data_IF_933701700656
#
_entry.id   IF_933701700656
#
_cell.length_a   1.000
_cell.length_b   1.000
_cell.length_c   1.000
_cell.angle_alpha   90.00
_cell.angle_beta   90.00
_cell.angle_gamma   90.00
#
_symmetry.space_group_name_H-M   'P 1'
#
loop_
_entity.id
_entity.type
_entity.pdbx_description
1 polymer ?
#
# COMPACT_ATOMS: atom_id res chain seq x y z
N UNK A 1 7.39 33.85 -8.48
CA UNK A 1 8.24 34.93 -7.88
C UNK A 1 9.49 33.94 -7.70
N UNK A 2 10.58 34.42 -7.59
CA UNK A 2 11.98 34.36 -7.32
C UNK A 2 12.46 35.35 -6.74
N UNK A 3 13.21 35.38 -5.58
CA UNK A 3 13.98 35.76 -4.63
C UNK A 3 15.44 35.10 -4.68
N UNK A 4 16.39 36.10 -4.90
CA UNK A 4 18.02 35.62 -4.66
C UNK A 4 18.42 36.40 -3.91
N UNK A 5 18.86 35.58 -2.85
CA UNK A 5 19.93 36.43 -1.64
C UNK A 5 21.56 35.68 -2.03
N UNK A 6 22.21 36.72 -2.37
CA UNK A 6 23.66 36.41 -2.96
C UNK A 6 24.60 36.52 -1.34
N UNK A 7 25.70 35.83 -0.99
CA UNK A 7 26.48 36.02 0.00
C UNK A 7 25.97 36.03 1.37
N UNK A 8 25.38 34.36 0.88
CA UNK A 8 24.53 33.91 2.47
C UNK A 8 24.17 32.34 2.36
N UNK A 9 24.48 31.51 3.21
CA UNK A 9 23.80 30.35 3.26
C UNK A 9 23.27 29.92 4.90
N UNK A 10 23.06 28.46 4.55
CA UNK A 10 22.13 27.84 5.94
C UNK A 10 22.95 28.68 6.77
N UNK A 11 24.24 28.63 7.29
CA UNK A 11 24.71 28.56 8.34
C UNK A 11 25.06 30.33 8.85
N UNK A 12 24.55 30.90 7.84
CA UNK A 12 24.56 32.87 8.53
C UNK A 12 23.36 33.06 9.34
N UNK A 13 23.95 33.73 10.15
CA UNK A 13 23.22 34.14 11.29
C UNK A 13 22.11 35.37 11.03
N UNK A 14 22.35 36.25 10.04
CA UNK A 14 21.65 37.29 9.72
C UNK A 14 20.70 36.99 8.20
N UNK A 15 21.17 35.37 7.54
CA UNK A 15 20.26 34.85 6.87
C UNK A 15 18.43 35.41 6.88
N UNK A 16 18.16 35.35 8.27
CA UNK A 16 16.55 35.85 9.35
C UNK A 16 16.39 37.28 8.02
N UNK A 17 17.43 38.25 8.53
CA UNK A 17 17.39 39.68 8.61
C UNK A 17 17.39 40.14 6.82
N UNK A 18 18.48 39.14 5.91
CA UNK A 18 18.32 39.08 4.78
C UNK A 18 17.18 39.20 3.62
N UNK A 19 16.83 37.84 4.03
CA UNK A 19 15.30 37.24 4.02
C UNK A 19 14.02 38.90 4.09
N UNK A 20 14.52 39.21 4.97
CA UNK A 20 13.15 39.95 5.72
C UNK A 20 13.78 41.52 5.12
N UNK A 21 14.20 41.87 4.17
CA UNK A 21 15.40 43.35 3.91
C UNK A 21 14.81 42.55 2.53
N UNK A 22 14.41 41.40 1.64
CA UNK A 22 14.50 41.46 0.09
C UNK A 22 12.99 41.05 -0.02
N UNK A 23 11.94 40.58 1.10
CA UNK A 23 11.12 40.54 1.36
C UNK A 23 10.17 41.85 1.31
N UNK A 24 10.64 42.51 1.95
CA UNK A 24 9.88 44.47 2.28
C UNK A 24 10.31 44.69 0.74
N UNK A 25 10.81 44.71 -0.16
CA UNK A 25 11.13 45.13 -1.27
C UNK A 25 10.13 44.88 -2.59
N UNK A 26 9.49 43.32 -1.87
CA UNK A 26 9.01 42.93 -3.21
C UNK A 26 7.37 42.69 -2.48
N UNK A 27 7.28 42.56 -1.38
CA UNK A 27 5.86 42.09 -0.58
C UNK A 27 4.68 43.19 -1.12
N UNK A 28 4.98 43.80 -1.52
CA UNK A 28 3.73 44.70 -2.08
C UNK A 28 3.29 44.35 -3.99
N UNK A 29 4.08 42.99 -4.14
CA UNK A 29 3.39 42.13 -5.57
C UNK A 29 2.76 41.31 -5.50
N UNK A 30 2.55 40.70 -4.08
CA UNK A 30 2.10 39.50 -3.42
C UNK A 30 0.66 39.75 -3.35
N UNK A 31 -0.21 38.97 -3.84
CA UNK A 31 -1.85 39.08 -3.36
C UNK A 31 -1.80 38.57 -2.06
N UNK A 32 -2.04 39.16 -0.91
CA UNK A 32 -2.56 38.63 0.38
C UNK A 32 -3.42 37.80 0.65
N UNK A 33 -4.75 37.89 -0.59
CA UNK A 33 -5.74 36.40 -0.50
C UNK A 33 -5.62 35.55 -0.68
N UNK A 34 -4.41 35.32 -1.79
CA UNK A 34 -4.05 33.80 -1.85
C UNK A 34 -3.24 33.11 -0.97
N UNK A 35 -2.83 31.56 -1.74
CA UNK A 35 -1.97 31.15 -0.98
C UNK A 35 -0.82 31.05 -1.57
N UNK A 36 0.08 30.88 -1.20
CA UNK A 36 1.47 30.57 -1.64
C UNK A 36 2.25 29.08 -1.29
N UNK A 37 2.85 28.34 -2.23
CA UNK A 37 4.25 27.64 -1.73
C UNK A 37 5.73 28.53 -1.66
N UNK A 38 6.03 27.94 -0.74
CA UNK A 38 7.66 28.56 -0.60
C UNK A 38 8.39 27.32 -1.02
N UNK A 39 9.48 27.64 -1.59
CA UNK A 39 10.14 26.91 -2.01
C UNK A 39 12.06 27.53 -1.57
N UNK A 40 12.46 27.18 -0.59
CA UNK A 40 13.63 27.30 0.53
C UNK A 40 15.03 26.81 -0.67
N UNK A 41 15.77 27.08 -1.32
CA UNK A 41 16.63 26.08 -2.26
C UNK A 41 18.39 26.61 -1.79
N UNK A 42 19.09 26.12 -1.61
CA UNK A 42 20.32 26.27 -1.47
C UNK A 42 21.23 25.16 -1.97
N UNK A 43 22.96 25.70 -2.28
CA UNK A 43 23.95 24.61 -3.06
C UNK A 43 23.89 23.12 -1.57
N UNK A 44 23.63 22.11 -2.59
CA UNK A 44 23.52 21.20 -1.87
C UNK A 44 24.94 20.27 -1.06
N UNK A 45 25.70 20.84 -1.60
CA UNK A 45 27.54 20.77 -1.47
C UNK A 45 27.60 21.44 0.31
N UNK A 46 26.59 22.02 0.72
CA UNK A 46 26.80 22.68 2.55
C UNK A 46 26.34 21.11 3.22
N UNK A 47 25.58 20.32 2.68
CA UNK A 47 25.53 19.34 3.83
C UNK A 47 26.92 18.38 3.59
N UNK A 48 27.83 18.60 3.30
CA UNK A 48 29.02 17.82 3.73
C UNK A 48 30.17 18.64 4.25
N UNK A 49 29.41 19.92 4.31
CA UNK A 49 30.13 20.91 5.59
C UNK A 49 29.87 20.41 7.55
N UNK A 50 30.17 19.31 7.41
CA UNK A 50 29.74 18.61 9.01
C UNK A 50 30.24 19.76 10.37
N UNK A 51 31.03 20.15 9.93
CA UNK A 51 32.27 21.14 10.79
C UNK A 51 30.78 22.45 11.03
N UNK A 52 30.75 23.04 9.92
CA UNK A 52 29.43 24.22 10.02
C UNK A 52 28.15 24.05 11.27
N UNK A 53 27.81 22.91 10.41
CA UNK A 53 26.56 21.80 10.80
C UNK A 53 26.54 21.56 12.31
N UNK A 54 27.18 20.82 12.70
CA UNK A 54 27.54 20.90 14.15
C UNK A 54 27.93 22.19 15.13
N UNK A 55 28.86 22.57 14.70
CA UNK A 55 29.00 24.18 15.28
C UNK A 55 27.98 25.36 15.20
N UNK A 56 26.99 24.96 14.49
CA UNK A 56 25.63 25.93 13.97
C UNK A 56 25.09 25.91 15.94
N UNK A 57 23.99 26.79 16.23
CA UNK A 57 23.74 27.19 17.46
C UNK A 57 21.96 27.35 17.25
N UNK A 58 21.46 26.57 16.58
CA UNK A 58 19.64 26.49 17.02
C UNK A 58 19.64 26.98 18.28
N UNK A 59 18.25 27.77 18.56
CA UNK A 59 17.56 28.51 19.07
C UNK A 59 16.89 27.26 20.24
N UNK A 60 17.43 27.52 21.44
CA UNK A 60 16.22 26.04 22.27
C UNK A 60 15.14 26.35 21.65
N UNK A 61 14.20 26.90 21.92
CA UNK A 61 12.92 27.50 21.58
C UNK A 61 12.80 26.92 20.35
N UNK A 62 13.29 27.05 19.44
CA UNK A 62 12.93 26.29 17.95
C UNK A 62 13.24 24.74 18.08
N UNK A 63 13.92 24.17 18.72
CA UNK A 63 13.92 22.88 19.04
C UNK A 63 12.77 22.33 19.39
N UNK A 64 12.49 20.75 18.38
CA UNK A 64 11.30 20.28 19.11
C UNK A 64 11.34 19.79 20.66
N UNK A 65 10.20 19.59 21.17
CA UNK A 65 10.32 19.42 22.82
C UNK A 65 11.07 18.06 23.40
N UNK A 66 10.91 17.28 22.46
CA UNK A 66 12.20 15.59 22.51
C UNK A 66 13.38 15.85 22.28
N UNK A 67 13.69 16.97 22.05
CA UNK A 67 14.97 17.37 21.68
C UNK A 67 15.83 18.18 22.03
N UNK A 68 15.11 19.16 22.91
CA UNK A 68 15.44 20.15 24.21
C UNK A 68 16.67 19.31 25.41
N UNK A 69 17.58 19.97 25.11
CA UNK A 69 18.82 19.79 25.94
C UNK A 69 19.83 18.73 25.27
N UNK A 70 19.20 18.40 23.95
CA UNK A 70 20.46 17.39 23.55
C UNK A 70 21.01 17.56 22.71
N UNK A 71 22.99 17.03 22.92
CA UNK A 71 23.82 17.46 22.08
C UNK A 71 23.15 16.90 20.42
N UNK A 72 22.85 17.57 19.38
CA UNK A 72 22.37 17.16 18.06
C UNK A 72 23.81 17.04 17.11
N UNK A 73 23.87 16.42 17.00
CA UNK A 73 25.22 15.89 15.23
C UNK A 73 25.19 15.66 14.02
N UNK A 74 25.62 15.45 13.38
CA UNK A 74 25.76 14.94 11.80
C UNK A 74 24.53 15.26 11.40
N UNK A 75 23.78 13.95 10.65
CA UNK A 75 22.73 13.95 10.38
C UNK A 75 21.07 14.77 10.89
N UNK A 76 21.40 13.96 12.47
CA UNK A 76 20.23 14.76 13.10
C UNK A 76 19.88 16.38 13.47
N UNK A 77 21.20 16.76 13.55
CA UNK A 77 21.84 18.45 13.64
C UNK A 77 21.07 19.11 12.08
N UNK A 78 21.65 18.19 11.08
CA UNK A 78 21.09 18.64 9.75
C UNK A 78 19.68 19.09 9.26
N UNK A 79 18.80 18.04 9.53
CA UNK A 79 17.93 18.30 9.81
C UNK A 79 17.16 18.77 10.63
N UNK A 80 17.64 19.16 11.78
CA UNK A 80 17.25 19.93 12.58
C UNK A 80 17.39 21.64 11.80
N UNK A 81 18.36 21.93 11.80
CA UNK A 81 19.04 23.40 11.12
C UNK A 81 17.74 23.81 9.54
N UNK A 82 17.63 22.53 8.54
CA UNK A 82 16.55 22.63 7.92
C UNK A 82 15.50 22.99 8.53
N UNK A 83 15.16 21.93 9.30
CA UNK A 83 13.43 22.73 10.07
C UNK A 83 13.29 24.37 10.39
N UNK A 84 14.34 24.37 11.44
CA UNK A 84 14.54 25.83 11.98
C UNK A 84 14.75 26.92 11.07
N UNK A 85 15.35 26.71 9.73
CA UNK A 85 15.73 27.30 8.75
C UNK A 85 14.30 27.77 7.46
N UNK A 86 13.39 26.66 7.68
CA UNK A 86 12.21 27.19 6.66
C UNK A 86 11.26 27.43 8.07
N UNK A 87 11.67 26.84 8.99
CA UNK A 87 10.07 27.45 9.66
C UNK A 87 10.47 29.09 10.25
N UNK A 88 12.01 29.50 10.64
CA UNK A 88 12.65 30.75 10.70
C UNK A 88 11.90 31.74 9.24
N UNK A 89 11.51 31.07 8.07
CA UNK A 89 11.26 31.77 6.64
C UNK A 89 10.16 31.88 6.42
N UNK A 90 9.31 30.91 7.17
CA UNK A 90 7.77 31.14 7.15
C UNK A 90 7.08 32.30 8.14
N UNK A 91 7.83 32.37 9.09
CA UNK A 91 7.70 32.53 9.90
C UNK A 91 7.71 34.71 9.51
N UNK A 92 9.08 34.36 9.13
CA UNK A 92 8.74 36.29 8.51
C UNK A 92 7.99 36.30 7.15
N UNK A 93 7.41 35.31 6.31
CA UNK A 93 6.41 35.81 5.28
C UNK A 93 5.66 35.85 6.16
N UNK A 94 4.66 35.25 6.73
CA UNK A 94 3.74 35.86 8.24
C UNK A 94 3.65 37.21 8.57
N UNK A 95 5.14 37.36 9.10
CA UNK A 95 5.28 39.02 9.41
C UNK A 95 4.22 39.61 8.58
N UNK A 96 4.47 39.42 7.15
CA UNK A 96 4.12 40.41 6.44
C UNK A 96 2.78 40.08 5.98
N UNK A 97 2.01 39.31 6.76
CA UNK A 97 0.58 38.89 6.26
C UNK A 97 0.56 38.04 4.86
N UNK A 98 1.40 37.44 4.52
CA UNK A 98 1.60 36.56 3.28
C UNK A 98 0.73 35.31 3.67
N UNK A 99 -0.10 34.74 3.08
CA UNK A 99 -0.76 33.51 3.04
C UNK A 99 -0.05 31.87 2.60
N UNK A 100 0.99 31.47 3.39
CA UNK A 100 1.77 30.22 2.95
C UNK A 100 0.87 29.36 3.67
N UNK A 101 1.44 28.06 2.16
CA UNK A 101 0.27 26.86 2.07
C UNK A 101 1.48 25.93 2.45
N UNK A 102 2.14 25.40 1.32
CA UNK A 102 3.45 24.28 1.99
C UNK A 102 5.01 25.37 1.75
N UNK A 103 5.72 24.71 2.92
CA UNK A 103 7.20 25.12 3.18
C UNK A 103 8.20 24.28 2.65
N UNK A 104 9.01 24.41 1.90
CA UNK A 104 10.16 23.16 1.61
C UNK A 104 11.20 23.83 1.54
N UNK A 105 12.44 22.98 2.21
CA UNK A 105 13.55 23.46 2.07
C UNK A 105 14.26 22.14 1.40
N UNK A 106 15.07 22.76 0.67
CA UNK A 106 15.94 21.61 -0.45
C UNK A 106 17.15 21.90 -0.90
N UNK A 107 18.18 21.10 -0.80
CA UNK A 107 19.55 20.99 -1.64
C UNK A 107 19.37 20.50 -2.40
N UNK A 108 19.78 21.51 -4.02
CA UNK A 108 19.58 21.63 -4.90
C UNK A 108 20.88 21.85 -5.95
N UNK A 109 20.72 20.96 -6.36
CA UNK A 109 22.48 20.82 -7.94
C UNK A 109 22.15 22.26 -8.52
N UNK A 110 23.71 22.39 -8.66
CA UNK A 110 23.51 23.88 -9.68
C UNK A 110 23.75 25.57 -9.25
N UNK A 111 23.02 25.43 -7.46
CA UNK A 111 22.77 26.38 -6.68
C UNK A 111 24.16 26.79 -6.42
N UNK A 112 24.46 27.99 -7.05
CA UNK A 112 25.73 28.73 -6.45
C UNK A 112 26.10 28.54 -5.37
N UNK A 113 27.06 27.99 -4.51
CA UNK A 113 27.72 28.19 -2.79
C UNK A 113 27.17 29.75 -2.56
N UNK A 114 27.00 30.25 -1.21
CA UNK A 114 26.65 30.71 -0.63
C UNK A 114 25.53 32.06 -1.14
N UNK A 115 24.84 31.33 -2.05
CA UNK A 115 23.43 31.81 -2.47
C UNK A 115 22.13 30.69 -1.69
N UNK A 116 20.92 31.95 -1.32
CA UNK A 116 19.85 31.37 -1.00
C UNK A 116 18.93 31.73 -2.14
N UNK A 117 18.01 30.42 -2.93
CA UNK A 117 16.68 31.14 -3.61
C UNK A 117 15.63 30.48 -2.97
N UNK A 118 14.84 31.73 -2.96
CA UNK A 118 13.31 31.59 -2.42
C UNK A 118 12.52 31.42 -3.72
N UNK A 119 11.45 30.86 -3.96
CA UNK A 119 10.49 31.26 -4.71
C UNK A 119 9.15 30.54 -4.19
N UNK A 120 8.76 31.50 -4.88
CA UNK A 120 6.60 31.44 -4.39
C UNK A 120 6.08 31.38 -5.26
N UNK A 121 5.17 30.24 -5.68
CA UNK A 121 4.18 29.37 -6.43
C UNK A 121 2.84 29.73 -5.96
N UNK A 122 1.89 30.28 -6.61
CA UNK A 122 0.58 30.45 -6.54
C UNK A 122 0.07 28.57 -6.01
N UNK A 123 -0.46 28.43 -4.98
CA UNK A 123 -1.24 27.38 -4.64
C UNK A 123 -2.62 27.34 -5.16
N UNK A 124 -2.88 26.44 -6.24
CA UNK A 124 -4.62 26.44 -6.01
C UNK A 124 -4.92 25.52 -5.12
N UNK A 125 -6.06 26.28 -4.47
CA UNK A 125 -7.06 25.45 -3.49
C UNK A 125 -7.41 24.25 -4.53
N UNK A 126 -6.80 23.30 -4.09
CA UNK A 126 -7.66 22.36 -4.64
C UNK A 126 -8.68 21.86 -3.56
N UNK A 127 -9.70 21.99 -3.86
CA UNK A 127 -11.30 21.36 -3.18
C UNK A 127 -11.26 19.76 -3.31
N UNK A 128 -10.54 19.41 -2.24
CA UNK A 128 -10.71 18.25 -1.50
C UNK A 128 -11.81 17.97 -1.94
N UNK A 129 -12.83 16.80 -2.25
CA UNK A 129 -14.22 16.59 -2.47
C UNK A 129 -15.40 16.91 -1.85
N UNK A 130 -16.15 17.77 -1.97
CA UNK A 130 -17.46 18.39 -0.74
C UNK A 130 -18.21 16.90 -0.06
N UNK A 131 -17.73 15.73 -0.03
CA UNK A 131 -18.40 14.58 0.66
C UNK A 131 -18.56 14.68 2.43
N UNK A 132 -17.47 15.64 3.19
CA UNK A 132 -17.34 14.66 4.37
C UNK A 132 -17.73 15.80 5.28
N UNK A 133 -18.78 16.19 6.22
CA UNK A 133 -19.23 17.33 7.20
C UNK A 133 -17.94 17.77 7.80
N UNK A 134 -17.92 19.22 7.60
CA UNK A 134 -17.36 19.99 7.62
C UNK A 134 -16.88 20.02 9.32
N UNK A 135 -16.03 19.33 9.71
CA UNK A 135 -15.36 19.81 10.76
C UNK A 135 -14.14 21.34 10.59
N UNK A 136 -13.78 22.11 11.40
CA UNK A 136 -12.91 23.12 10.91
C UNK A 136 -11.83 22.45 10.79
N UNK A 137 -11.42 22.04 9.42
CA UNK A 137 -10.45 21.92 9.05
C UNK A 137 -9.03 22.81 9.24
N UNK A 138 -8.05 22.71 10.56
CA UNK A 138 -6.65 23.49 10.33
C UNK A 138 -6.53 23.38 8.75
N UNK A 139 -6.54 24.33 8.03
CA UNK A 139 -5.49 24.49 6.98
C UNK A 139 -4.17 23.66 7.41
N UNK A 140 -3.97 22.45 6.88
CA UNK A 140 -2.30 21.73 7.29
C UNK A 140 -1.93 22.76 6.64
N UNK A 141 -0.20 22.71 6.92
CA UNK A 141 0.71 23.31 6.03
C UNK A 141 2.01 21.73 6.69
N UNK A 142 2.17 21.29 5.06
CA UNK A 142 2.97 20.78 4.82
C UNK A 142 4.53 21.01 4.72
N UNK A 143 5.82 21.09 5.44
CA UNK A 143 6.96 20.97 5.02
C UNK A 143 7.63 19.46 4.57
N UNK A 144 8.45 20.32 3.61
CA UNK A 144 9.16 19.02 3.43
C UNK A 144 10.86 19.62 3.08
N UNK A 145 11.30 18.40 3.71
CA UNK A 145 13.00 18.91 3.95
C UNK A 145 13.55 17.89 2.75
N UNK A 146 14.57 18.20 2.17
CA UNK A 146 14.98 17.35 1.50
C UNK A 146 16.64 17.63 1.39
N UNK A 147 17.33 17.04 2.21
CA UNK A 147 19.04 17.89 2.30
C UNK A 147 19.45 17.90 1.04
N UNK A 148 19.26 16.95 0.04
CA UNK A 148 20.29 16.95 -1.39
C UNK A 148 19.17 16.30 -1.95
N UNK A 149 18.69 16.79 -3.39
CA UNK A 149 17.79 16.03 -4.44
C UNK A 149 19.01 15.49 -5.50
N UNK A 150 20.42 15.28 -5.30
CA UNK A 150 20.82 14.18 -5.79
C UNK A 150 21.00 12.81 -5.56
N UNK A 151 21.11 13.43 -4.02
CA UNK A 151 20.98 11.90 -3.17
C UNK A 151 19.50 11.02 -2.98
N UNK A 152 18.46 12.19 -3.29
CA UNK A 152 17.12 11.68 -3.28
C UNK A 152 16.61 10.87 -4.53
N UNK A 153 17.55 11.34 -5.87
CA UNK A 153 17.42 10.70 -6.83
C UNK A 153 17.99 9.21 -7.30
N UNK A 154 19.01 9.37 -6.68
CA UNK A 154 20.21 8.31 -6.28
C UNK A 154 19.36 7.08 -5.43
N UNK A 155 18.70 7.61 -4.40
CA UNK A 155 18.24 6.92 -3.23
C UNK A 155 16.80 6.16 -4.35
N UNK A 156 15.90 7.12 -4.92
CA UNK A 156 15.10 6.50 -5.93
C UNK A 156 15.60 5.57 -7.12
N UNK A 157 16.96 6.06 -7.67
CA UNK A 157 17.31 4.95 -8.57
C UNK A 157 17.87 3.68 -8.25
N UNK A 158 18.34 3.37 -6.81
CA UNK A 158 18.52 1.79 -6.07
C UNK A 158 17.18 1.34 -5.83
N UNK A 159 16.05 2.29 -5.32
CA UNK A 159 15.14 1.48 -5.12
C UNK A 159 13.92 0.93 -6.17
N UNK A 160 14.71 1.79 -7.11
CA UNK A 160 13.47 1.05 -8.55
C UNK A 160 15.11 0.15 -9.19
N UNK A 161 15.68 -0.15 -8.57
CA UNK A 161 16.90 -1.11 -9.23
C UNK A 161 16.37 -2.45 -8.10
N UNK A 162 15.91 -2.17 -6.63
CA UNK A 162 16.02 -3.30 -6.26
C UNK A 162 14.32 -4.21 -6.66
N UNK A 163 13.78 -3.53 -6.96
CA UNK A 163 12.22 -3.65 -7.54
C UNK A 163 12.47 -4.50 -8.53
N UNK A 164 13.28 -4.02 -9.64
CA UNK A 164 13.50 -4.73 -10.78
C UNK A 164 13.93 -6.08 -10.68
N UNK A 165 15.05 -6.25 -9.79
CA UNK A 165 16.27 -7.68 -9.48
C UNK A 165 15.23 -8.16 -9.15
N UNK A 166 14.18 -7.94 -7.87
CA UNK A 166 13.55 -8.82 -7.03
C UNK A 166 12.05 -9.54 -8.12
N UNK A 167 11.33 -8.59 -9.37
CA UNK A 167 10.85 -8.68 -10.30
C UNK A 167 11.65 -9.55 -11.47
N UNK A 168 12.59 -9.78 -11.82
CA UNK A 168 13.24 -10.50 -12.31
C UNK A 168 13.73 -11.61 -11.65
N UNK A 169 13.88 -12.01 -10.73
CA UNK A 169 13.92 -13.32 -9.54
C UNK A 169 12.51 -13.92 -9.48
N UNK A 170 11.49 -13.46 -9.10
CA UNK A 170 10.79 -13.89 -9.22
C UNK A 170 9.98 -14.85 -10.54
N UNK A 171 10.37 -13.82 -11.67
CA UNK A 171 10.34 -14.20 -12.92
C UNK A 171 11.21 -15.75 -13.81
N UNK A 172 11.77 -15.51 -12.89
CA UNK A 172 13.48 -16.87 -13.13
C UNK A 172 12.92 -17.99 -12.61
N UNK A 173 12.23 -17.94 -11.23
CA UNK A 173 11.63 -18.68 -10.31
C UNK A 173 10.64 -19.44 -10.82
N UNK A 174 9.48 -18.68 -11.67
CA UNK A 174 8.21 -19.27 -12.51
C UNK A 174 8.82 -20.90 -13.82
N UNK A 175 9.63 -20.60 -14.00
CA UNK A 175 10.79 -21.10 -14.93
C UNK A 175 11.46 -22.33 -14.53
N UNK A 176 11.32 -23.67 -15.12
CA UNK A 176 12.42 -24.71 -14.60
C UNK A 176 13.98 -23.89 -14.89
N UNK A 177 13.92 -23.76 -15.56
CA UNK A 177 15.11 -23.30 -15.64
C UNK A 177 15.55 -21.91 -16.73
N UNK A 178 16.73 -21.29 -16.72
CA UNK A 178 16.81 -20.32 -17.50
C UNK A 178 16.87 -19.97 -18.95
N UNK A 179 16.90 -21.07 -19.36
CA UNK A 179 16.60 -21.14 -21.03
C UNK A 179 15.22 -21.00 -21.55
N UNK A 180 14.99 -21.18 -20.59
CA UNK A 180 13.01 -21.66 -21.01
C UNK A 180 12.75 -19.93 -20.38
N UNK A 181 13.26 -19.53 -19.27
CA UNK A 181 13.02 -18.13 -18.98
C UNK A 181 13.10 -17.18 -20.17
N UNK A 182 14.43 -17.28 -20.45
CA UNK A 182 15.12 -16.61 -21.59
C UNK A 182 14.50 -16.79 -23.29
N UNK A 183 13.86 -17.93 -23.29
CA UNK A 183 13.14 -18.12 -24.72
C UNK A 183 11.75 -17.28 -24.39
N UNK A 184 10.82 -17.42 -23.53
CA UNK A 184 9.52 -16.95 -23.09
C UNK A 184 9.77 -15.38 -22.95
N UNK A 185 10.84 -14.86 -22.47
CA UNK A 185 11.31 -13.32 -22.16
C UNK A 185 11.05 -12.21 -23.54
N UNK A 186 11.76 -12.88 -24.32
CA UNK A 186 12.35 -12.54 -26.05
C UNK A 186 10.84 -12.66 -26.61
N UNK A 187 9.90 -13.23 -26.38
CA UNK A 187 8.91 -13.76 -26.73
C UNK A 187 7.77 -12.87 -26.83
N UNK A 188 7.31 -12.14 -25.42
CA UNK A 188 6.52 -11.29 -24.99
C UNK A 188 7.29 -9.91 -24.28
N UNK A 189 8.20 -10.08 -24.11
CA UNK A 189 8.91 -9.31 -23.29
C UNK A 189 8.57 -9.50 -21.90
N UNK A 190 10.08 -8.65 -20.38
CA UNK A 190 9.43 -8.81 -18.97
C UNK A 190 8.35 -8.72 -18.48
N UNK A 191 7.83 -6.60 -19.35
CA UNK A 191 6.56 -6.65 -18.26
C UNK A 191 5.37 -7.32 -18.98
N UNK A 192 5.21 -8.20 -19.93
CA UNK A 192 4.02 -8.54 -20.22
C UNK A 192 3.86 -10.38 -19.18
N UNK A 193 5.14 -10.75 -19.15
CA UNK A 193 5.52 -12.07 -18.29
C UNK A 193 4.59 -11.62 -17.04
N UNK A 194 5.62 -10.45 -16.08
CA UNK A 194 5.14 -9.87 -14.93
C UNK A 194 4.20 -10.12 -14.50
N UNK A 195 3.20 -9.24 -15.55
CA UNK A 195 1.79 -9.27 -15.47
C UNK A 195 0.78 -10.82 -15.44
N UNK A 196 1.37 -11.49 -16.82
CA UNK A 196 0.69 -12.92 -16.35
C UNK A 196 0.94 -13.71 -15.52
N UNK A 197 2.33 -13.62 -14.65
CA UNK A 197 2.79 -13.97 -13.38
C UNK A 197 1.87 -13.92 -12.13
N UNK A 198 1.98 -12.43 -12.44
CA UNK A 198 0.91 -11.92 -11.14
C UNK A 198 -0.89 -12.31 -11.27
N UNK A 199 -1.19 -12.04 -12.85
CA UNK A 199 -2.66 -12.36 -12.72
C UNK A 199 -2.87 -14.54 -12.39
N UNK A 200 -1.37 -14.94 -13.02
CA UNK A 200 -1.30 -16.58 -12.38
C UNK A 200 -1.18 -16.58 -11.13
N UNK A 201 -0.50 -16.12 -10.11
CA UNK A 201 -0.57 -15.83 -9.19
C UNK A 201 -1.99 -15.37 -7.84
N UNK A 202 -2.67 -14.03 -8.87
CA UNK A 202 -3.86 -13.88 -8.49
C UNK A 202 -5.11 -14.87 -8.75
N UNK A 203 -4.43 -15.98 -9.25
CA UNK A 203 -6.19 -16.97 -9.19
C UNK A 203 -5.68 -18.60 -8.81
N UNK A 204 -4.47 -18.64 -8.99
CA UNK A 204 -3.75 -19.97 -8.39
C UNK A 204 -2.88 -19.72 -7.06
N UNK A 205 -2.65 -18.48 -6.75
CA UNK A 205 -1.77 -18.69 -5.51
C UNK A 205 -0.57 -18.01 -5.52
N UNK A 206 0.66 -18.11 -4.51
CA UNK A 206 1.77 -17.18 -4.60
C UNK A 206 2.72 -18.48 -5.05
N UNK A 207 2.23 -19.64 -4.14
CA UNK A 207 2.71 -21.31 -4.16
C UNK A 207 2.09 -22.03 -5.42
N UNK A 208 1.63 -21.64 -5.94
CA UNK A 208 1.36 -22.43 -7.31
C UNK A 208 1.94 -23.70 -7.60
N UNK A 209 3.89 -23.71 -7.78
CA UNK A 209 4.67 -24.26 -8.25
C UNK A 209 5.11 -25.36 -7.27
N UNK A 210 4.26 -25.20 -6.12
CA UNK A 210 4.19 -26.23 -4.91
C UNK A 210 3.27 -27.39 -4.73
N UNK A 211 2.44 -26.93 -5.37
CA UNK A 211 0.86 -28.00 -5.32
C UNK A 211 1.64 -29.52 -5.99
N UNK A 212 1.34 -30.91 -4.68
CA UNK A 212 2.12 -31.53 -5.22
C UNK A 212 0.95 -32.62 -6.52
N UNK A 213 -0.35 -32.13 -6.18
CA UNK A 213 -1.08 -32.87 -7.01
C UNK A 213 -1.19 -31.86 -9.09
N UNK A 214 -1.26 -30.66 -8.94
CA UNK A 214 -1.54 -29.81 -9.83
C UNK A 214 -0.03 -28.91 -10.59
N UNK A 215 1.03 -28.67 -9.67
CA UNK A 215 1.90 -28.41 -10.26
C UNK A 215 2.66 -28.76 -11.94
N UNK A 216 2.43 -29.32 -12.47
CA UNK A 216 2.42 -29.85 -13.89
C UNK A 216 1.40 -29.48 -14.64
N UNK A 217 0.23 -29.41 -14.28
CA UNK A 217 -0.97 -28.84 -14.66
C UNK A 217 -1.17 -27.44 -14.99
N UNK A 218 -0.50 -27.07 -13.90
CA UNK A 218 -0.66 -25.32 -13.42
C UNK A 218 0.60 -24.65 -14.37
N UNK A 219 1.52 -25.18 -14.50
CA UNK A 219 3.10 -24.79 -15.03
C UNK A 219 2.60 -25.27 -16.76
N UNK A 220 2.21 -26.33 -17.01
CA UNK A 220 1.68 -26.18 -18.68
C UNK A 220 0.41 -25.07 -18.93
N UNK A 221 -0.81 -24.75 -18.29
CA UNK A 221 -1.05 -23.99 -18.22
C UNK A 221 -0.50 -22.35 -18.26
N UNK A 222 0.49 -22.11 -16.88
CA UNK A 222 1.33 -20.83 -17.40
C UNK A 222 1.96 -20.57 -18.52
N UNK A 223 2.81 -21.69 -18.96
CA UNK A 223 3.62 -21.61 -20.18
C UNK A 223 2.65 -21.19 -21.47
N UNK A 224 1.43 -22.31 -21.43
CA UNK A 224 0.29 -22.02 -22.61
C UNK A 224 -0.38 -20.85 -22.54
N UNK A 225 -0.83 -19.96 -21.58
CA UNK A 225 -0.69 -18.56 -21.16
C UNK A 225 -0.05 -17.91 -21.90
N UNK A 226 1.54 -18.06 -21.69
CA UNK A 226 2.47 -17.15 -22.31
C UNK A 226 2.29 -16.81 -23.70
N UNK A 227 1.69 -18.66 -24.06
CA UNK A 227 1.86 -18.46 -25.76
C UNK A 227 0.80 -18.42 -26.54
N UNK A 228 -0.70 -18.15 -25.97
CA UNK A 228 -1.44 -17.16 -26.29
C UNK A 228 -1.04 -16.01 -26.42
N UNK A 229 -0.47 -15.38 -25.36
CA UNK A 229 0.49 -13.63 -25.55
C UNK A 229 0.78 -13.23 -26.25
N UNK A 230 1.29 -14.10 -26.30
CA UNK A 230 2.99 -14.14 -28.17
C UNK A 230 2.33 -14.54 -29.34
N UNK A 231 0.72 -14.70 -29.44
CA UNK A 231 -0.05 -15.19 -30.53
C UNK A 231 0.82 -16.67 -31.27
N UNK A 232 1.52 -17.48 -30.68
CA UNK A 232 1.86 -18.78 -30.90
C UNK A 232 0.46 -19.31 -30.83
N UNK A 233 -0.04 -19.36 -29.93
CA UNK A 233 -1.44 -20.49 -29.89
C UNK A 233 -2.23 -18.89 -30.27
N UNK A 234 -3.09 -19.16 -30.98
CA UNK A 234 -4.48 -18.17 -32.03
C UNK A 234 -5.93 -18.76 -32.39
N UNK A 235 -5.93 -20.01 -32.33
CA UNK A 235 -7.30 -20.52 -32.12
C UNK A 235 -8.01 -19.91 -30.94
N UNK A 236 -9.75 -19.99 -31.28
CA UNK A 236 -9.95 -19.11 -30.06
C UNK A 236 -10.35 -20.11 -29.53
N UNK A 237 -11.08 -21.29 -30.10
CA UNK A 237 -11.53 -22.63 -29.13
C UNK A 237 -10.93 -23.08 -27.90
N UNK A 238 -8.88 -23.16 -28.22
CA UNK A 238 -8.08 -23.63 -28.18
C UNK A 238 -7.41 -22.63 -26.39
N UNK A 239 -7.81 -21.29 -26.87
CA UNK A 239 -7.25 -20.15 -26.26
C UNK A 239 -9.11 -20.31 -24.92
N UNK A 240 -9.92 -20.06 -25.33
CA UNK A 240 -11.05 -20.39 -24.02
C UNK A 240 -10.79 -21.47 -23.44
N UNK A 241 -10.38 -22.71 -23.65
CA UNK A 241 -10.00 -24.33 -22.82
C UNK A 241 -8.75 -23.50 -22.14
N UNK A 242 -8.04 -23.22 -22.75
CA UNK A 242 -6.49 -22.74 -22.18
C UNK A 242 -7.15 -21.93 -20.82
N UNK A 243 -7.52 -21.07 -20.74
CA UNK A 243 -8.13 -19.48 -20.33
C UNK A 243 -8.62 -20.01 -19.34
N UNK A 244 -9.63 -20.88 -19.62
CA UNK A 244 -10.58 -21.75 -18.28
C UNK A 244 -10.18 -21.86 -16.99
N UNK A 245 -10.27 -22.01 -15.57
CA UNK A 245 -9.92 -21.87 -14.38
C UNK A 245 -9.64 -23.19 -14.17
N UNK A 246 -8.30 -23.74 -14.18
CA UNK A 246 -8.24 -25.20 -13.33
C UNK A 246 -8.87 -25.42 -11.77
N UNK A 247 -9.65 -26.24 -11.83
CA UNK A 247 -10.88 -26.67 -10.67
C UNK A 247 -9.80 -27.49 -9.76
N UNK A 248 -9.29 -26.71 -9.00
CA UNK A 248 -8.47 -27.39 -7.09
C UNK A 248 -9.43 -27.64 -6.50
N UNK A 249 -8.49 -29.08 -6.02
CA UNK A 249 -9.75 -29.27 -4.96
C UNK A 249 -9.44 -28.34 -3.59
N UNK A 250 -10.63 -28.98 -3.13
CA UNK A 250 -11.02 -28.28 -1.71
C UNK A 250 -10.83 -28.87 -0.67
N UNK A 251 -10.49 -28.76 0.47
CA UNK A 251 -10.38 -29.44 1.50
C UNK A 251 -11.35 -28.67 2.32
N UNK A 252 -11.88 -29.48 3.26
CA UNK A 252 -12.93 -29.24 4.77
C UNK A 252 -12.12 -28.83 5.65
N UNK A 253 -12.36 -27.15 6.18
CA UNK A 253 -12.17 -26.68 7.12
C UNK A 253 -12.92 -27.00 8.00
N UNK A 254 -14.17 -26.98 8.21
CA UNK A 254 -15.21 -27.08 9.17
C UNK A 254 -16.66 -27.10 9.07
N UNK A 255 -17.31 -27.38 9.74
CA UNK A 255 -18.72 -27.55 9.51
C UNK A 255 -19.57 -26.98 10.44
N UNK A 256 -20.63 -26.10 9.86
CA UNK A 256 -21.41 -25.24 11.24
C UNK A 256 -23.18 -25.76 10.62
N UNK A 257 -23.52 -26.29 11.75
CA UNK A 257 -24.80 -26.71 11.71
C UNK A 257 -25.91 -25.53 11.70
N UNK A 258 -27.14 -26.36 10.96
CA UNK A 258 -28.24 -24.98 10.41
C UNK A 258 -29.35 -25.77 10.88
N UNK A 259 -30.34 -24.65 11.38
CA UNK A 259 -31.43 -25.25 12.03
C UNK A 259 -32.49 -24.50 11.18
N UNK A 260 -33.90 -25.08 11.26
CA UNK A 260 -34.95 -24.55 10.84
C UNK A 260 -35.67 -23.38 12.08
N UNK A 261 -35.67 -21.93 11.73
CA UNK A 261 -36.68 -21.03 12.93
C UNK A 261 -38.14 -22.11 13.30
N UNK A 262 -38.42 -22.65 14.04
CA UNK A 262 -39.63 -22.34 14.54
C UNK A 262 -40.22 -22.25 15.37
N UNK A 263 -41.62 -21.35 15.19
CA UNK A 263 -42.06 -20.69 16.50
C UNK A 263 -42.63 -21.26 17.59
N UNK A 264 -42.16 -22.55 17.81
CA UNK A 264 -42.68 -23.33 19.00
C UNK A 264 -41.60 -23.12 20.30
N UNK A 265 -42.36 -23.05 21.27
CA UNK A 265 -41.80 -22.73 22.57
C UNK A 265 -41.25 -24.21 23.32
N UNK A 266 -41.63 -24.91 22.77
CA UNK A 266 -40.85 -26.10 23.47
C UNK A 266 -40.26 -27.79 22.79
N UNK A 267 -39.65 -27.41 21.57
CA UNK A 267 -39.39 -28.52 20.65
C UNK A 267 -37.80 -27.95 20.62
N UNK A 268 -37.00 -29.37 20.59
CA UNK A 268 -35.54 -29.62 19.99
C UNK A 268 -34.99 -28.70 18.50
N UNK A 269 -34.16 -27.76 18.52
CA UNK A 269 -34.03 -27.45 17.07
C UNK A 269 -33.69 -28.48 15.84
N UNK A 270 -34.53 -28.67 14.66
CA UNK A 270 -34.27 -29.54 13.92
C UNK A 270 -33.02 -28.96 12.90
N UNK A 271 -31.89 -29.65 12.84
CA UNK A 271 -30.92 -29.26 11.89
C UNK A 271 -31.07 -29.47 10.62
N UNK A 272 -31.30 -29.02 9.57
CA UNK A 272 -31.60 -28.94 8.66
C UNK A 272 -30.29 -29.46 7.52
N UNK A 273 -29.59 -29.38 8.30
CA UNK A 273 -27.91 -29.32 7.28
C UNK A 273 -27.00 -28.69 8.09
N UNK A 274 -25.78 -28.59 6.98
CA UNK A 274 -24.40 -27.94 7.88
C UNK A 274 -24.05 -26.75 6.67
N UNK A 275 -23.76 -25.73 6.83
CA UNK A 275 -22.80 -24.80 6.16
C UNK A 275 -21.35 -25.40 6.17
N UNK A 276 -20.47 -26.31 5.44
CA UNK A 276 -19.44 -26.36 5.02
C UNK A 276 -18.43 -25.30 4.71
N UNK A 277 -17.34 -24.77 4.83
CA UNK A 277 -16.20 -23.83 5.02
C UNK A 277 -15.14 -24.66 4.37
N UNK A 278 -14.95 -24.59 2.94
CA UNK A 278 -14.08 -25.35 2.62
C UNK A 278 -12.72 -24.70 1.86
N UNK A 279 -11.63 -24.99 1.36
CA UNK A 279 -10.67 -24.33 1.16
C UNK A 279 -9.61 -25.17 0.29
N UNK A 280 -9.60 -24.54 -0.98
CA UNK A 280 -7.84 -24.71 -1.43
C UNK A 280 -6.78 -24.26 -1.49
N UNK A 281 -6.48 -23.86 -0.14
CA UNK A 281 -5.64 -23.39 0.46
C UNK A 281 -5.47 -21.92 -0.18
N UNK A 282 -6.60 -21.42 -1.06
CA UNK A 282 -5.70 -19.80 -1.58
C UNK A 282 -7.58 -19.35 -1.42
N UNK A 283 -8.48 -19.82 -1.85
CA UNK A 283 -9.76 -19.27 -1.30
C UNK A 283 -9.94 -20.20 0.09
N UNK A 284 -11.33 -19.28 0.83
CA UNK A 284 -12.39 -19.72 1.59
C UNK A 284 -13.58 -19.51 1.33
N UNK A 285 -14.34 -20.57 0.71
CA UNK A 285 -16.16 -20.57 0.11
C UNK A 285 -16.93 -21.33 1.01
N UNK A 286 -18.12 -20.69 0.96
CA UNK A 286 -18.96 -21.60 2.01
C UNK A 286 -20.18 -22.43 1.20
N UNK A 287 -20.35 -23.44 1.62
CA UNK A 287 -21.22 -24.73 0.67
C UNK A 287 -22.16 -25.25 1.63
N UNK A 288 -23.76 -24.75 1.33
CA UNK A 288 -24.89 -25.49 1.68
C UNK A 288 -24.96 -26.92 1.73
N UNK A 289 -25.03 -27.47 2.65
CA UNK A 289 -25.10 -29.13 2.22
C UNK A 289 -26.59 -29.83 3.43
N UNK A 290 -27.58 -29.51 2.39
CA UNK A 290 -29.20 -30.24 3.54
C UNK A 290 -28.82 -31.61 3.68
N UNK A 291 -29.22 -31.88 4.97
CA UNK A 291 -30.14 -33.42 5.36
C UNK A 291 -30.93 -33.95 4.19
N UNK A 292 -31.98 -33.16 3.69
CA UNK A 292 -32.61 -33.45 2.80
C UNK A 292 -33.41 -32.49 1.57
N UNK A 293 -33.47 -33.24 0.62
CA UNK A 293 -34.15 -32.24 -1.25
C UNK A 293 -34.93 -31.14 -0.23
N UNK A 294 -35.95 -31.39 0.40
CA UNK A 294 -36.73 -30.56 1.21
C UNK A 294 -36.44 -29.29 2.07
N UNK A 295 -35.18 -28.81 1.80
CA UNK A 295 -34.13 -27.58 2.32
C UNK A 295 -33.35 -27.07 1.51
N UNK A 296 -33.14 -27.36 0.58
CA UNK A 296 -32.76 -27.08 -0.66
C UNK A 296 -32.24 -25.46 -0.59
N UNK A 297 -31.12 -24.73 -0.35
CA UNK A 297 -30.83 -23.07 -0.99
C UNK A 297 -30.25 -23.89 -2.10
N UNK A 298 -30.20 -22.88 -3.56
CA UNK A 298 -29.89 -22.58 -4.63
C UNK A 298 -28.43 -22.50 -4.46
N UNK A 299 -27.50 -23.64 -5.04
CA UNK A 299 -25.66 -22.72 -4.64
C UNK A 299 -25.16 -21.93 -5.07
N UNK A 300 -26.06 -21.25 -6.12
CA UNK A 300 -25.82 -19.97 -6.86
C UNK A 300 -25.70 -18.94 -5.90
N UNK A 301 -26.79 -18.59 -4.44
CA UNK A 301 -26.52 -18.21 -3.41
C UNK A 301 -25.36 -17.83 -2.75
N UNK A 302 -24.67 -18.69 -2.72
CA UNK A 302 -23.50 -18.72 -1.95
C UNK A 302 -22.18 -18.26 -3.18
N UNK A 303 -22.81 -18.15 -4.30
CA UNK A 303 -21.43 -17.96 -5.40
C UNK A 303 -20.32 -16.93 -5.00
N UNK A 304 -21.05 -15.75 -3.78
CA UNK A 304 -20.55 -14.36 -3.43
C UNK A 304 -20.22 -14.82 -2.02
N UNK A 305 -20.16 -15.98 -1.32
CA UNK A 305 -19.57 -16.25 -0.37
C UNK A 305 -17.98 -17.25 -0.60
N UNK A 306 -16.82 -16.41 -1.19
CA UNK A 306 -15.52 -16.31 -1.56
C UNK A 306 -14.66 -15.19 -0.79
N UNK A 307 -13.87 -16.03 -0.07
CA UNK A 307 -12.89 -15.20 0.69
C UNK A 307 -12.13 -15.12 0.10
N UNK A 308 -10.56 -14.39 -0.39
CA UNK A 308 -9.03 -14.90 -0.64
C UNK A 308 -8.44 -14.52 0.83
N UNK A 309 -7.75 -15.41 0.82
CA UNK A 309 -6.54 -15.30 1.96
C UNK A 309 -5.38 -15.78 1.64
N UNK A 310 -4.56 -14.81 1.62
CA UNK A 310 -2.90 -14.93 1.91
C UNK A 310 -1.76 -15.66 2.33
N UNK A 311 -0.77 -15.67 2.13
CA UNK A 311 0.34 -16.57 3.26
C UNK A 311 0.51 -15.61 4.06
N UNK A 312 0.69 -14.35 3.69
CA UNK A 312 0.81 -13.27 5.14
C UNK A 312 -0.28 -13.58 6.08
N UNK A 313 -1.27 -13.90 5.86
CA UNK A 313 -2.45 -13.59 7.29
C UNK A 313 -2.00 -14.67 8.17
N UNK A 314 -1.65 -14.23 9.61
CA UNK A 314 -1.73 -15.18 10.71
C UNK A 314 -3.23 -15.46 11.45
N UNK A 315 -2.88 -16.47 12.02
CA UNK A 315 -4.61 -17.00 12.39
C UNK A 315 -5.56 -16.22 13.27
N UNK A 316 -5.41 -15.17 13.44
CA UNK A 316 -5.95 -13.90 14.00
C UNK A 316 -6.86 -13.73 12.81
N UNK A 317 -6.02 -12.97 11.69
CA UNK A 317 -6.71 -12.50 10.84
C UNK A 317 -7.32 -13.62 9.86
N UNK A 318 -7.15 -14.62 9.68
CA UNK A 318 -7.81 -15.58 9.22
C UNK A 318 -9.43 -16.10 9.74
N UNK A 319 -9.03 -15.91 11.23
CA UNK A 319 -10.30 -15.87 12.06
C UNK A 319 -11.50 -14.86 11.84
N UNK A 320 -10.75 -13.64 11.59
CA UNK A 320 -11.90 -12.49 11.02
C UNK A 320 -11.86 -12.68 9.77
N UNK A 321 -11.05 -12.98 8.58
CA UNK A 321 -12.14 -13.29 7.81
C UNK A 321 -13.14 -14.10 7.66
N UNK A 322 -12.91 -15.23 8.06
CA UNK A 322 -14.25 -16.93 8.09
C UNK A 322 -15.36 -15.91 8.94
N UNK A 323 -15.04 -15.43 10.24
CA UNK A 323 -16.27 -14.31 10.95
C UNK A 323 -16.62 -13.83 9.91
N UNK A 324 -16.31 -12.88 8.70
CA UNK A 324 -17.05 -11.79 8.19
C UNK A 324 -17.75 -13.27 7.27
N UNK A 325 -17.24 -13.86 6.78
CA UNK A 325 -18.03 -14.69 5.29
C UNK A 325 -19.23 -15.60 6.38
N UNK A 326 -19.30 -15.97 7.25
CA UNK A 326 -19.93 -16.57 8.14
C UNK A 326 -21.28 -15.72 8.27
N UNK A 327 -20.54 -14.56 8.61
CA UNK A 327 -21.75 -13.58 8.87
C UNK A 327 -22.90 -13.16 7.81
N UNK A 328 -22.15 -13.44 6.17
CA UNK A 328 -22.47 -13.18 5.01
C UNK A 328 -23.61 -14.43 4.94
N UNK A 329 -23.25 -15.35 4.96
CA UNK A 329 -23.79 -16.95 5.07
C UNK A 329 -24.48 -17.13 6.37
N UNK A 330 -24.96 -16.33 7.18
CA UNK A 330 -26.00 -16.33 8.11
C UNK A 330 -27.05 -15.16 7.57
N UNK A 331 -26.78 -14.36 6.91
CA UNK A 331 -27.83 -13.63 6.36
C UNK A 331 -28.30 -13.91 5.37
N UNK A 332 -27.77 -14.60 4.56
CA UNK A 332 -28.35 -15.90 3.50
C UNK A 332 -29.54 -16.72 4.37
N UNK A 333 -28.89 -17.52 4.94
CA UNK A 333 -29.41 -18.47 5.74
C UNK A 333 -31.02 -17.82 6.42
N UNK A 334 -31.00 -16.62 7.17
CA UNK A 334 -31.76 -15.92 7.70
C UNK A 334 -33.23 -15.60 7.01
N UNK A 335 -32.54 -15.24 5.83
CA UNK A 335 -33.65 -15.20 4.80
C UNK A 335 -34.38 -16.18 4.12
N UNK A 336 -33.94 -17.14 4.42
CA UNK A 336 -34.56 -18.53 4.05
C UNK A 336 -35.28 -19.21 5.47
N UNK A 337 -35.15 -18.48 6.17
CA UNK A 337 -35.56 -19.08 7.52
C UNK A 337 -35.02 -20.14 8.20
N UNK A 338 -33.33 -19.84 8.38
CA UNK A 338 -32.62 -20.72 9.19
C UNK A 338 -31.86 -19.87 9.91
N UNK A 339 -31.16 -20.29 10.58
CA UNK A 339 -30.12 -19.96 11.70
C UNK A 339 -29.29 -20.66 11.78
N UNK A 340 -27.75 -20.23 11.87
CA UNK A 340 -26.36 -20.70 12.24
C UNK A 340 -26.00 -20.97 13.23
N UNK A 341 -25.29 -22.06 14.19
CA UNK A 341 -24.69 -22.46 15.57
C UNK A 341 -23.22 -21.42 15.19
N UNK A 342 -23.55 -20.01 15.27
CA UNK A 342 -22.71 -19.23 15.55
C UNK A 342 -21.44 -19.69 16.38
N UNK A 343 -21.78 -19.78 17.62
CA UNK A 343 -20.87 -20.22 18.70
C UNK A 343 -19.78 -20.62 18.78
N UNK A 344 -19.97 -21.90 17.67
CA UNK A 344 -19.19 -23.10 17.09
C UNK A 344 -17.91 -21.92 16.29
N UNK A 345 -17.86 -21.13 15.99
CA UNK A 345 -16.51 -20.20 15.67
C UNK A 345 -15.64 -20.06 16.71
N UNK A 346 -16.52 -19.14 17.35
CA UNK A 346 -15.45 -19.11 18.26
C UNK A 346 -15.17 -20.14 19.28
N UNK A 347 -15.51 -20.68 19.81
CA UNK A 347 -15.30 -22.01 20.39
C UNK A 347 -14.43 -23.53 20.14
N UNK A 348 -14.41 -23.17 18.58
CA UNK A 348 -13.61 -24.64 18.23
C UNK A 348 -13.10 -23.76 17.09
N UNK A 349 -13.44 -23.22 15.94
CA UNK A 349 -12.49 -22.31 15.49
C UNK A 349 -11.34 -21.28 15.87
N UNK A 350 -11.49 -20.72 16.98
CA UNK A 350 -10.76 -19.47 17.29
C UNK A 350 -9.12 -20.53 17.79
N UNK A 351 -9.41 -22.31 18.35
CA UNK A 351 -7.98 -23.35 18.79
C UNK A 351 -7.70 -24.14 17.26
N UNK A 352 -8.26 -23.49 16.29
CA UNK A 352 -7.90 -24.61 14.99
C UNK A 352 -6.86 -23.84 14.61
N UNK A 353 -5.85 -24.44 14.08
CA UNK A 353 -4.72 -24.24 13.32
C UNK A 353 -5.05 -23.93 11.53
N UNK A 354 -5.63 -22.65 11.54
CA UNK A 354 -6.42 -22.24 10.23
C UNK A 354 -5.04 -22.20 9.32
N UNK A 355 -4.35 -21.72 10.00
CA UNK A 355 -2.52 -21.32 8.92
C UNK A 355 -1.79 -22.55 8.36
N UNK A 356 -2.32 -23.62 8.99
CA UNK A 356 -1.66 -25.07 8.92
C UNK A 356 -2.79 -25.90 8.02
N UNK A 357 -3.75 -25.49 8.11
CA UNK A 357 -5.06 -26.39 7.29
C UNK A 357 -4.95 -25.75 5.76
N UNK A 358 -4.49 -24.60 5.64
CA UNK A 358 -5.06 -23.33 4.47
C UNK A 358 -3.25 -24.14 3.79
N UNK A 359 -2.32 -24.64 4.66
CA UNK A 359 -1.20 -24.59 4.33
C UNK A 359 -1.15 -26.01 3.49
N UNK A 360 -1.66 -27.00 3.94
CA UNK A 360 -2.10 -28.49 3.37
C UNK A 360 -2.58 -28.17 2.26
N UNK A 361 -3.84 -27.77 2.40
CA UNK A 361 -4.90 -27.88 1.16
C UNK A 361 -3.99 -26.68 -0.19
N UNK A 362 -2.98 -25.97 0.42
CA UNK A 362 -2.14 -25.64 -1.30
C UNK A 362 -0.87 -26.59 -1.30
N UNK A 363 -0.36 -27.81 -0.51
CA UNK A 363 0.30 -28.48 -0.57
C UNK A 363 -0.42 -29.86 -1.33
N UNK A 364 -1.52 -30.02 -1.00
CA UNK A 364 -2.30 -31.11 -1.48
C UNK A 364 -2.25 -30.84 -3.14
#
# INVERSE_FOLDING_TARGET
MKIIIENTSLFDKELNNKIREKLKDIVHELDKSKRYRMDLSFCEDLILCEFEIDSYKIPEEALRPYQRGKVLKGKEKMYELLTYRVDSAKNIFKEYGINLGSCNINGTPFIKLNTIDLRLEEEEDTELDKGSKRKKENKFTCNMIMPSFSAYIENLKNALAYIEQDRETELENAFDDKKEYAKYKSLVGKDELYKVLTDFKKEYGDRWMYSREYKSELKEKFIKTIEIKAGIICDGILKENILKPLELKTVLIFEIPVYKITKKINGTNKSIGYIRLLTNGKMISAKFQPHSKSYAIPDEIFKDCIVNVTSESNNKKLLNIIEELVNRVDEICQRFRYVLEKDLIHNVLGYMDIKNILKKAREA
#
